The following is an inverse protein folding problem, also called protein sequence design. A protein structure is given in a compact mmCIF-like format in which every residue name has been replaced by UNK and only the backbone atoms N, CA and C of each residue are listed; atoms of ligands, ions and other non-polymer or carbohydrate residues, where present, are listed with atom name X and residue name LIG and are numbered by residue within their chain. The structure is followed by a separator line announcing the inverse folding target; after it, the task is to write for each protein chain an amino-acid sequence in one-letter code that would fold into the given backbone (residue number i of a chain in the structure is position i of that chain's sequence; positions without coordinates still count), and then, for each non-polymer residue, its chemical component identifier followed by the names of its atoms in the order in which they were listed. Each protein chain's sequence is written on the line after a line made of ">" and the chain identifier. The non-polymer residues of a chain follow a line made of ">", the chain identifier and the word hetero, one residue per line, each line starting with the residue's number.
data_IF_574280038700
#
_entry.id   IF_574280038700
#
_cell.length_a   1.000
_cell.length_b   1.000
_cell.length_c   1.000
_cell.angle_alpha   90.00
_cell.angle_beta   90.00
_cell.angle_gamma   90.00
#
_symmetry.space_group_name_H-M   'P 1'
#
loop_
_entity.id
_entity.type
_entity.pdbx_description
1 polymer ?
#
# COMPACT_ATOMS: atom_id res chain seq x y z
N UNK A 1 16.15 13.99 6.00
CA UNK A 1 17.25 12.53 5.58
C UNK A 1 16.83 11.23 6.36
N UNK A 2 16.23 11.22 7.75
CA UNK A 2 16.03 10.09 7.48
C UNK A 2 14.43 9.08 7.37
N UNK A 3 13.84 9.78 6.87
CA UNK A 3 12.84 9.44 6.15
C UNK A 3 13.16 8.59 4.80
N UNK A 4 14.16 8.86 3.67
CA UNK A 4 14.58 7.57 3.45
C UNK A 4 15.18 6.35 3.57
N UNK A 5 15.61 6.47 5.11
CA UNK A 5 16.46 5.35 5.87
C UNK A 5 15.60 4.64 6.12
N UNK A 6 14.42 5.30 6.78
CA UNK A 6 13.06 4.34 7.50
C UNK A 6 12.52 3.42 6.42
N UNK A 7 12.37 4.25 5.19
CA UNK A 7 11.49 3.26 3.99
C UNK A 7 12.70 2.45 3.08
N UNK A 8 13.91 2.79 3.10
CA UNK A 8 14.95 1.63 2.98
C UNK A 8 14.45 0.11 3.41
N UNK A 9 14.89 0.71 5.29
CA UNK A 9 15.08 -0.39 6.22
C UNK A 9 13.61 -1.21 6.10
N UNK A 10 12.67 -0.34 6.16
CA UNK A 10 10.67 -1.13 5.29
C UNK A 10 10.57 -2.12 4.39
N UNK A 11 11.80 -1.62 3.42
CA UNK A 11 11.55 -3.17 2.26
C UNK A 11 12.61 -3.81 2.84
N UNK A 12 13.71 -3.41 3.42
CA UNK A 12 14.73 -4.19 3.83
C UNK A 12 13.50 -5.85 4.76
N UNK A 13 13.04 -5.52 5.62
CA UNK A 13 12.49 -6.00 6.76
C UNK A 13 11.07 -6.64 6.05
N UNK A 14 10.39 -5.95 5.27
CA UNK A 14 9.61 -7.04 4.29
C UNK A 14 10.13 -7.94 3.57
N UNK A 15 11.64 -8.04 2.74
CA UNK A 15 11.74 -8.77 2.19
C UNK A 15 12.18 -10.00 2.73
N UNK A 16 13.18 -9.24 4.39
CA UNK A 16 13.46 -10.70 5.38
C UNK A 16 12.62 -11.18 5.55
N UNK A 17 11.68 -10.76 6.40
CA UNK A 17 10.52 -11.50 6.54
C UNK A 17 9.57 -12.25 5.13
N UNK A 18 8.96 -12.06 4.29
CA UNK A 18 9.04 -12.85 3.51
C UNK A 18 9.95 -14.10 3.17
N UNK A 19 11.42 -13.79 3.14
CA UNK A 19 12.69 -15.02 2.62
C UNK A 19 12.23 -16.10 3.92
N UNK A 20 12.11 -15.73 4.79
CA UNK A 20 12.20 -16.60 6.39
C UNK A 20 11.02 -17.05 6.22
N UNK A 21 9.59 -16.60 5.99
CA UNK A 21 8.35 -16.99 5.88
C UNK A 21 8.41 -18.74 4.97
N UNK A 22 8.79 -18.40 4.21
CA UNK A 22 8.91 -18.55 2.89
C UNK A 22 9.73 -19.47 2.69
N UNK A 23 10.89 -19.87 3.34
CA UNK A 23 11.89 -20.79 3.36
C UNK A 23 13.42 -20.43 2.10
N UNK A 24 12.93 -19.11 2.19
CA UNK A 24 13.82 -18.71 0.74
C UNK A 24 15.07 -18.04 1.72
N UNK A 25 16.40 -18.12 1.29
CA UNK A 25 17.71 -17.24 1.45
C UNK A 25 17.71 -15.96 0.79
N UNK A 26 18.55 -14.83 1.61
CA UNK A 26 18.50 -15.47 2.74
C UNK A 26 17.89 -14.62 3.92
N UNK A 27 17.76 -16.04 4.82
CA UNK A 27 16.80 -15.58 6.06
C UNK A 27 17.63 -15.33 6.94
N UNK A 28 17.64 -14.05 7.72
CA UNK A 28 18.95 -13.31 9.26
C UNK A 28 18.41 -12.98 10.27
N UNK A 29 16.67 -13.46 10.03
CA UNK A 29 16.10 -12.88 11.49
C UNK A 29 15.56 -14.14 12.21
N UNK A 30 15.86 -15.03 11.58
CA UNK A 30 15.63 -16.52 12.44
C UNK A 30 15.28 -18.06 11.78
N UNK A 31 14.19 -18.74 12.11
CA UNK A 31 14.26 -20.00 11.62
C UNK A 31 13.40 -20.03 10.26
N UNK A 32 14.02 -20.31 8.88
CA UNK A 32 12.77 -20.79 7.66
C UNK A 32 11.49 -21.44 8.62
N UNK A 33 10.43 -21.01 7.97
CA UNK A 33 9.02 -21.56 7.64
C UNK A 33 8.70 -22.18 6.05
N UNK A 34 7.90 -22.89 5.96
CA UNK A 34 7.05 -23.10 4.53
C UNK A 34 6.10 -23.22 4.35
N UNK A 35 5.73 -21.56 3.96
CA UNK A 35 4.65 -21.23 3.64
C UNK A 35 4.34 -20.72 2.27
N UNK A 36 3.59 -21.13 1.23
CA UNK A 36 3.27 -20.52 -0.03
C UNK A 36 3.30 -19.00 -0.57
N UNK A 37 4.01 -18.45 -0.91
CA UNK A 37 3.84 -17.46 -1.27
C UNK A 37 2.53 -17.25 -2.05
N UNK A 38 1.43 -16.73 -1.61
CA UNK A 38 0.45 -16.30 -2.70
C UNK A 38 0.77 -14.98 -3.52
N UNK A 39 0.94 -14.91 -4.84
CA UNK A 39 0.78 -13.93 -5.50
C UNK A 39 -0.33 -13.32 -5.74
N UNK A 40 -0.45 -11.69 -6.02
CA UNK A 40 -1.86 -11.16 -6.21
C UNK A 40 -2.13 -11.57 -7.38
N UNK A 41 -3.37 -11.61 -7.20
CA UNK A 41 -4.06 -11.92 -9.08
C UNK A 41 -4.31 -10.41 -9.68
N UNK A 42 -4.19 -10.80 -10.86
CA UNK A 42 -4.79 -9.05 -11.78
C UNK A 42 -5.60 -8.79 -11.23
N UNK A 43 -6.83 -9.88 -10.98
CA UNK A 43 -8.34 -9.95 -10.81
C UNK A 43 -8.29 -8.76 -9.04
N UNK A 44 -7.48 -9.17 -8.15
CA UNK A 44 -7.57 -8.91 -7.10
C UNK A 44 -6.96 -7.53 -7.23
N UNK A 45 -6.00 -7.28 -8.00
CA UNK A 45 -5.13 -5.72 -8.13
C UNK A 45 -6.57 -4.58 -8.36
N UNK A 46 -7.42 -5.38 -9.36
CA UNK A 46 -8.14 -4.20 -10.04
C UNK A 46 -9.38 -4.28 -9.08
N UNK A 47 -9.88 -5.19 -8.05
CA UNK A 47 -10.46 -5.26 -7.15
C UNK A 47 -10.02 -4.53 -6.22
N UNK A 48 -9.23 -4.69 -5.57
CA UNK A 48 -8.15 -3.40 -4.62
C UNK A 48 -8.74 -2.24 -5.32
N UNK A 49 -8.00 -1.55 -6.37
CA UNK A 49 -8.30 -0.26 -6.77
C UNK A 49 -9.71 0.18 -6.99
N UNK A 50 -10.90 -0.46 -7.23
CA UNK A 50 -12.03 -0.33 -7.50
C UNK A 50 -12.55 -0.12 -6.01
N UNK A 51 -11.96 -0.61 -5.21
CA UNK A 51 -12.53 -0.48 -3.35
C UNK A 51 -11.88 0.60 -3.06
N UNK A 52 -10.58 1.01 -3.27
CA UNK A 52 -10.30 2.15 -2.83
C UNK A 52 -10.79 3.30 -2.80
N UNK A 53 -10.90 3.58 -4.24
CA UNK A 53 -11.62 4.71 -5.68
C UNK A 53 -12.46 4.85 -5.31
N UNK A 54 -13.82 3.91 -5.19
CA UNK A 54 -14.94 3.94 -5.06
C UNK A 54 -15.68 3.99 -3.55
N UNK A 55 -14.99 3.61 -2.74
CA UNK A 55 -15.34 3.48 -1.10
C UNK A 55 -14.37 4.08 -0.36
N UNK A 56 -13.23 3.60 0.14
CA UNK A 56 -12.07 3.80 0.72
C UNK A 56 -12.11 5.69 0.90
N UNK A 57 -11.59 5.81 -0.55
CA UNK A 57 -11.03 7.13 -0.90
C UNK A 57 -12.59 8.23 -0.75
N UNK A 58 -13.60 7.72 -0.63
CA UNK A 58 -14.69 8.68 -0.49
C UNK A 58 -15.19 8.73 0.80
N UNK A 59 -15.21 8.01 1.54
CA UNK A 59 -15.15 7.62 3.20
C UNK A 59 -14.23 8.15 3.93
N UNK A 60 -13.04 8.59 3.08
CA UNK A 60 -11.97 9.37 3.84
C UNK A 60 -11.90 11.01 3.39
N UNK A 61 -12.41 10.99 2.30
CA UNK A 61 -12.34 12.22 1.52
C UNK A 61 -13.76 13.16 2.34
N UNK A 62 -15.06 12.57 2.81
CA UNK A 62 -15.93 12.45 3.63
C UNK A 62 -15.28 12.92 4.95
N UNK A 63 -14.40 12.33 5.69
CA UNK A 63 -13.95 12.60 6.80
C UNK A 63 -13.31 14.01 7.08
N UNK A 64 -12.22 13.94 5.78
CA UNK A 64 -10.96 14.98 5.59
C UNK A 64 -11.63 16.27 5.38
N UNK A 65 -12.94 16.43 5.03
CA UNK A 65 -13.49 17.39 3.79
C UNK A 65 -12.57 18.14 2.52
N UNK A 66 -13.38 18.85 1.97
CA UNK A 66 -13.25 18.86 0.55
C UNK A 66 -11.94 19.40 0.43
N UNK A 67 -11.42 20.56 1.08
CA UNK A 67 -10.01 21.42 0.79
C UNK A 67 -9.12 20.14 1.18
N UNK A 68 -9.33 19.48 2.30
CA UNK A 68 -8.41 18.35 2.56
C UNK A 68 -8.28 17.26 1.32
N UNK A 69 -9.29 17.10 0.98
CA UNK A 69 -9.61 16.07 -0.53
C UNK A 69 -8.98 16.86 -1.25
N UNK A 70 -9.41 17.86 -1.85
CA UNK A 70 -8.50 18.32 -3.00
C UNK A 70 -7.23 18.36 -3.38
N UNK A 71 -6.54 19.01 -1.76
CA UNK A 71 -5.00 18.82 -1.50
C UNK A 71 -4.40 17.53 -1.80
N UNK A 72 -5.41 16.01 -1.10
CA UNK A 72 -4.94 14.88 -1.80
C UNK A 72 -4.69 14.63 -3.10
N UNK A 73 -5.88 14.86 -3.65
CA UNK A 73 -5.95 14.89 -5.51
C UNK A 73 -4.63 15.46 -5.64
N UNK A 74 -4.22 16.32 -5.56
CA UNK A 74 -3.01 17.37 -6.06
C UNK A 74 -1.73 16.74 -5.80
N UNK A 75 -1.22 15.67 -4.76
CA UNK A 75 -0.54 15.13 -4.22
C UNK A 75 -0.16 14.15 -4.21
N UNK A 76 -0.53 13.03 -3.40
CA UNK A 76 -0.74 12.01 -3.13
C UNK A 76 -1.38 11.13 -3.94
N UNK A 77 -2.32 11.91 -4.98
CA UNK A 77 -3.55 11.06 -5.90
C UNK A 77 -2.95 11.01 -6.95
N UNK A 78 -1.96 11.78 -7.12
CA UNK A 78 -1.33 11.76 -8.55
C UNK A 78 -0.10 10.66 -8.66
N UNK A 79 0.61 10.30 -7.71
CA UNK A 79 1.85 9.75 -7.08
C UNK A 79 1.30 8.26 -7.70
N UNK A 80 -0.34 8.24 -6.66
CA UNK A 80 -0.71 6.20 -7.02
C UNK A 80 -1.95 6.32 -7.93
N UNK A 81 -1.68 7.31 -9.15
CA UNK A 81 -2.97 7.18 -9.92
C UNK A 81 -4.34 7.00 -9.63
N UNK A 82 -4.93 7.67 -8.80
CA UNK A 82 -6.28 8.08 -8.17
C UNK A 82 -6.98 9.16 -7.45
N UNK A 83 -8.39 9.48 -7.53
CA UNK A 83 -8.79 11.27 -7.43
C UNK A 83 -10.14 10.66 -6.88
N UNK A 84 -9.99 11.44 -5.59
CA UNK A 84 -11.22 11.41 -4.96
C UNK A 84 -12.24 12.27 -5.45
N UNK A 85 -13.65 11.81 -5.77
CA UNK A 85 -14.60 12.59 -6.11
C UNK A 85 -15.05 13.42 -5.42
N UNK A 86 -14.98 14.51 -5.27
CA UNK A 86 -15.38 15.93 -4.50
C UNK A 86 -16.46 15.86 -4.86
N UNK A 87 -17.57 15.90 -5.69
CA UNK A 87 -18.46 15.96 -5.81
C UNK A 87 -19.51 15.02 -4.74
N UNK A 88 -18.79 13.70 -4.29
CA UNK A 88 -19.41 12.50 -3.58
C UNK A 88 -19.30 13.02 -2.13
N UNK A 89 -18.12 14.19 -1.86
CA UNK A 89 -17.87 14.28 -0.27
C UNK A 89 -19.06 14.97 0.13
#
# INVERSE_FOLDING_TARGET
>A
KLEDDFWAIGAKATEEGVNCNIGTDPCTLGKKSDLTLVELSDADKKRRAEVVQDVVLVKWGKRCGKDCAQRWNETVGKVVGLQIPLDKL
#
